data_IF_397420954791
#
_entry.id   IF_397420954791
#
_cell.length_a   1.000
_cell.length_b   1.000
_cell.length_c   1.000
_cell.angle_alpha   90.00
_cell.angle_beta   90.00
_cell.angle_gamma   90.00
#
_symmetry.space_group_name_H-M   'P 1'
#
loop_
_entity.id
_entity.type
_entity.pdbx_description
1 polymer ?
#
# COMPACT_ATOMS: atom_id res chain seq x y z
N UNK A 1 -9.18 0.91 -14.18
CA UNK A 1 -9.29 2.27 -13.97
C UNK A 1 -10.58 2.89 -13.46
N UNK A 2 -11.61 2.54 -13.83
CA UNK A 2 -12.52 3.31 -13.28
C UNK A 2 -12.94 3.09 -11.63
N UNK A 3 -12.86 1.67 -11.69
CA UNK A 3 -13.46 1.46 -10.34
C UNK A 3 -12.24 1.60 -9.20
N UNK A 4 -10.66 1.97 -9.72
CA UNK A 4 -9.56 2.53 -8.76
C UNK A 4 -9.78 3.92 -8.76
N UNK A 5 -10.44 4.58 -9.15
CA UNK A 5 -10.50 6.18 -9.28
C UNK A 5 -12.13 5.91 -8.13
N UNK A 6 -12.92 5.10 -8.33
CA UNK A 6 -13.65 5.02 -7.30
C UNK A 6 -13.67 4.42 -5.91
N UNK A 7 -12.46 3.43 -5.46
CA UNK A 7 -12.05 3.65 -4.38
C UNK A 7 -11.02 4.44 -3.85
N UNK A 8 -10.46 5.73 -4.25
CA UNK A 8 -9.51 6.41 -3.87
C UNK A 8 -10.75 8.13 -3.27
N UNK A 9 -11.66 7.42 -4.24
CA UNK A 9 -12.98 8.53 -4.05
C UNK A 9 -14.01 8.12 -2.88
N UNK A 10 -13.90 7.35 -2.61
CA UNK A 10 -14.50 6.18 -1.61
C UNK A 10 -16.21 6.25 -2.20
N UNK A 11 -16.21 6.55 -3.32
CA UNK A 11 -17.49 6.36 -4.36
C UNK A 11 -18.13 5.10 -4.36
N UNK A 12 -18.81 4.43 -3.63
CA UNK A 12 -19.60 3.41 -3.41
C UNK A 12 -20.90 2.93 -4.24
N UNK A 13 -21.37 4.14 -4.66
CA UNK A 13 -22.22 3.90 -5.95
C UNK A 13 -21.46 3.44 -7.16
N UNK A 14 -20.39 4.39 -7.59
CA UNK A 14 -19.82 4.29 -8.98
C UNK A 14 -18.98 2.54 -8.65
N UNK A 15 -18.50 2.18 -7.70
CA UNK A 15 -17.82 0.79 -7.24
C UNK A 15 -18.66 -0.56 -7.30
N UNK A 16 -20.41 -0.67 -7.06
CA UNK A 16 -21.27 -1.43 -7.47
C UNK A 16 -21.53 -1.09 -9.03
N UNK A 17 -21.56 0.06 -9.57
CA UNK A 17 -22.29 0.20 -10.96
C UNK A 17 -20.87 -0.17 -11.28
N UNK A 18 -20.02 -0.61 -11.09
CA UNK A 18 -18.75 -0.78 -12.10
C UNK A 18 -18.57 -2.81 -11.84
N UNK A 19 -18.66 -3.16 -10.88
CA UNK A 19 -18.58 -4.52 -10.29
C UNK A 19 -19.81 -5.22 -10.98
N UNK A 20 -21.03 -5.02 -10.68
CA UNK A 20 -22.12 -5.38 -11.23
C UNK A 20 -22.17 -5.20 -13.39
N UNK A 21 -21.64 -4.35 -13.53
CA UNK A 21 -21.49 -4.50 -14.89
C UNK A 21 -20.25 -5.41 -15.26
N UNK A 22 -19.25 -5.30 -14.81
CA UNK A 22 -17.85 -6.52 -14.77
C UNK A 22 -18.89 -7.92 -14.94
N UNK A 23 -19.60 -7.94 -13.55
CA UNK A 23 -20.39 -9.57 -13.74
C UNK A 23 -21.29 -9.54 -14.95
N UNK A 24 -21.58 -8.78 -15.41
CA UNK A 24 -22.52 -9.15 -16.69
C UNK A 24 -21.89 -9.70 -17.64
N UNK A 25 -20.40 -9.10 -18.12
CA UNK A 25 -19.61 -9.04 -19.41
C UNK A 25 -18.85 -10.04 -18.74
N UNK A 26 -18.28 -10.76 -17.62
CA UNK A 26 -17.55 -11.71 -17.20
C UNK A 26 -18.19 -13.14 -16.37
N UNK A 27 -19.36 -13.28 -17.50
CA UNK A 27 -20.08 -14.05 -16.51
C UNK A 27 -19.32 -15.75 -16.28
N UNK A 28 -18.70 -16.83 -17.10
CA UNK A 28 -17.69 -17.65 -16.94
C UNK A 28 -16.77 -17.04 -16.17
N UNK A 29 -15.64 -15.86 -16.41
CA UNK A 29 -14.49 -15.72 -15.99
C UNK A 29 -14.26 -15.23 -14.48
N UNK A 30 -14.56 -15.97 -13.57
CA UNK A 30 -14.93 -15.47 -12.25
C UNK A 30 -13.31 -14.79 -11.73
N UNK A 31 -12.45 -14.93 -12.21
CA UNK A 31 -10.80 -14.86 -12.04
C UNK A 31 -10.63 -13.39 -12.68
N UNK A 32 -11.47 -12.86 -13.88
CA UNK A 32 -11.13 -11.73 -13.91
C UNK A 32 -12.32 -10.61 -12.60
N UNK A 33 -13.42 -11.17 -12.28
CA UNK A 33 -13.78 -10.64 -11.01
C UNK A 33 -13.21 -9.98 -9.96
N UNK A 34 -12.24 -11.20 -9.14
CA UNK A 34 -11.58 -10.67 -7.98
C UNK A 34 -10.70 -9.63 -7.97
N UNK A 35 -9.99 -8.93 -8.91
CA UNK A 35 -9.59 -7.65 -8.45
C UNK A 35 -10.71 -6.86 -8.20
N UNK A 36 -11.92 -6.63 -8.98
CA UNK A 36 -12.60 -6.24 -8.52
C UNK A 36 -13.27 -5.65 -7.23
N UNK A 37 -14.19 -7.19 -7.37
CA UNK A 37 -14.35 -7.49 -5.55
C UNK A 37 -13.69 -7.15 -4.52
N UNK A 38 -12.21 -7.73 -4.46
CA UNK A 38 -11.30 -6.75 -3.70
C UNK A 38 -11.71 -5.40 -3.47
N UNK A 39 -11.41 -4.59 -4.63
CA UNK A 39 -11.77 -3.32 -4.41
C UNK A 39 -12.94 -2.57 -4.15
N UNK A 40 -14.01 -3.79 -4.65
CA UNK A 40 -15.52 -3.60 -3.96
C UNK A 40 -15.28 -3.38 -2.22
N UNK A 41 -15.01 -4.36 -1.85
CA UNK A 41 -14.89 -5.08 -0.53
C UNK A 41 -13.57 -3.73 0.03
N UNK A 42 -12.90 -3.50 -0.29
CA UNK A 42 -11.85 -2.47 0.18
C UNK A 42 -12.89 -1.13 0.05
N UNK A 43 -13.45 -0.74 -0.55
CA UNK A 43 -14.42 0.52 -0.37
C UNK A 43 -15.13 0.38 0.56
N UNK A 44 -15.61 -0.77 0.82
CA UNK A 44 -17.02 -0.77 1.94
C UNK A 44 -16.34 -0.57 3.43
N UNK A 45 -14.90 -1.04 3.58
CA UNK A 45 -13.84 -1.05 4.07
C UNK A 45 -13.88 0.07 4.84
N UNK A 46 -13.55 0.93 3.89
CA UNK A 46 -12.94 2.45 3.74
C UNK A 46 -14.20 3.51 4.86
N UNK A 47 -15.01 2.48 4.28
CA UNK A 47 -16.46 3.57 4.94
C UNK A 47 -16.97 2.84 6.55
N UNK A 48 -16.38 1.64 6.95
CA UNK A 48 -16.60 1.39 8.27
C UNK A 48 -17.53 0.84 8.00
N UNK A 49 -17.81 0.19 6.53
CA UNK A 49 -19.03 -1.23 6.64
C UNK A 49 -18.40 -2.84 6.15
N UNK A 50 -18.06 -2.50 7.66
CA UNK A 50 -16.98 -3.85 8.14
C UNK A 50 -17.81 -5.51 7.52
N UNK A 51 -19.28 -5.76 7.88
CA UNK A 51 -19.78 -6.85 7.27
C UNK A 51 -19.63 -6.86 5.80
N UNK A 52 -20.40 -6.13 5.05
CA UNK A 52 -19.84 -6.18 3.95
C UNK A 52 -19.10 -6.38 3.21
N UNK A 53 -18.04 -6.17 3.76
CA UNK A 53 -16.53 -5.61 3.42
C UNK A 53 -16.20 -7.58 3.37
N UNK A 54 -16.76 -7.98 4.81
CA UNK A 54 -15.98 -9.48 5.24
C UNK A 54 -16.99 -10.54 4.67
N UNK A 55 -18.18 -10.02 3.98
CA UNK A 55 -19.28 -11.23 3.23
C UNK A 55 -18.51 -11.44 2.30
N UNK A 56 -17.86 -10.22 1.18
CA UNK A 56 -17.28 -9.99 0.10
C UNK A 56 -16.23 -10.75 0.06
N UNK A 57 -15.18 -10.75 1.29
CA UNK A 57 -14.23 -11.72 1.11
C UNK A 57 -14.09 -13.09 1.31
N UNK A 58 -15.14 -13.61 2.53
CA UNK A 58 -15.54 -14.60 2.32
C UNK A 58 -15.83 -15.38 1.06
N UNK A 59 -16.96 -14.90 0.07
CA UNK A 59 -17.08 -15.25 -1.08
C UNK A 59 -15.81 -15.06 -2.15
N UNK A 60 -14.83 -14.17 -1.98
CA UNK A 60 -13.82 -14.63 -2.39
C UNK A 60 -12.67 -15.37 -2.08
N UNK A 61 -12.54 -15.78 -0.86
CA UNK A 61 -12.12 -17.21 -0.51
C UNK A 61 -12.68 -18.63 -0.85
N UNK A 62 -13.68 -18.75 -0.46
CA UNK A 62 -14.66 -20.14 -1.55
C UNK A 62 -13.87 -19.88 -3.32
N UNK A 63 -14.27 -18.56 -3.84
CA UNK A 63 -13.45 -18.86 -5.34
C UNK A 63 -11.88 -18.90 -5.61
N UNK A 64 -11.29 -18.70 -4.27
CA UNK A 64 -9.90 -19.08 -4.38
C UNK A 64 -9.57 -19.98 -3.97
N UNK A 65 -10.22 -20.79 -3.72
CA UNK A 65 -9.59 -22.71 -3.48
C UNK A 65 -8.53 -23.15 -4.59
N UNK A 66 -8.50 -22.49 -5.48
CA UNK A 66 -7.75 -22.56 -6.78
C UNK A 66 -6.60 -21.80 -7.09
N UNK A 67 -6.39 -20.48 -6.04
CA UNK A 67 -5.83 -19.36 -6.72
C UNK A 67 -4.67 -18.37 -5.09
N UNK A 68 -3.89 -18.08 -5.30
CA UNK A 68 -3.12 -18.17 -4.43
C UNK A 68 -3.35 -16.46 -3.91
N UNK A 69 -3.84 -16.19 -2.77
CA UNK A 69 -3.87 -14.23 -2.90
C UNK A 69 -2.24 -13.56 -3.29
N UNK A 70 -2.13 -12.58 -4.36
CA UNK A 70 -0.93 -12.08 -4.55
C UNK A 70 -0.93 -11.51 -3.36
N UNK A 71 0.25 -11.72 -2.94
CA UNK A 71 0.30 -10.67 -1.15
C UNK A 71 1.44 -9.30 -1.74
N UNK A 72 1.53 -8.46 -1.16
CA UNK A 72 1.79 -7.61 -1.58
C UNK A 72 3.32 -7.05 -1.25
N UNK A 73 4.18 -7.05 -1.68
CA UNK A 73 5.93 -7.40 -1.61
C UNK A 73 6.57 -6.01 -2.42
N UNK A 74 7.31 -5.48 -1.51
CA UNK A 74 8.10 -4.59 -2.27
C UNK A 74 9.83 -5.09 -1.86
N UNK A 75 10.53 -4.67 -2.98
CA UNK A 75 12.06 -4.69 -2.70
C UNK A 75 13.04 -3.66 -3.12
N UNK A 76 13.99 -3.35 -2.25
CA UNK A 76 14.70 -2.37 -2.64
C UNK A 76 16.22 -2.86 -3.26
N UNK A 77 17.12 -2.03 -3.76
CA UNK A 77 18.22 -2.67 -3.98
C UNK A 77 19.07 -1.66 -3.26
N UNK A 78 20.35 -2.47 -1.89
CA UNK A 78 21.44 -1.82 -1.36
C UNK A 78 22.27 -2.44 -1.60
N UNK A 79 23.39 -1.93 -2.08
CA UNK A 79 24.93 -1.85 -2.21
C UNK A 79 25.01 -3.27 -3.04
N UNK A 80 24.33 -3.33 -4.01
CA UNK A 80 24.04 -4.37 -5.52
C UNK A 80 23.08 -5.20 -5.03
N UNK A 81 22.79 -5.52 -3.45
CA UNK A 81 22.06 -6.71 -3.54
C UNK A 81 20.26 -6.03 -3.17
N UNK A 82 19.26 -7.06 -3.49
CA UNK A 82 18.08 -6.92 -3.50
C UNK A 82 17.66 -7.35 -2.11
N UNK A 83 16.66 -6.76 -1.20
CA UNK A 83 16.09 -7.27 -0.29
C UNK A 83 14.36 -7.22 -0.43
N UNK A 84 13.73 -8.15 0.11
CA UNK A 84 12.63 -8.68 -0.37
C UNK A 84 11.59 -8.32 1.15
N UNK A 85 10.32 -7.16 1.23
CA UNK A 85 9.99 -6.85 2.29
C UNK A 85 8.49 -7.12 1.97
N UNK A 86 7.91 -7.81 2.84
CA UNK A 86 6.38 -8.58 2.89
C UNK A 86 5.55 -7.06 3.91
N UNK A 87 4.01 -7.18 4.20
CA UNK A 87 4.00 -5.95 4.73
C UNK A 87 3.51 -7.51 6.06
N UNK A 88 3.87 -6.24 7.60
CA UNK A 88 3.81 -7.64 8.61
C UNK A 88 4.74 -8.62 8.89
N UNK A 89 5.68 -8.45 8.12
CA UNK A 89 6.73 -9.62 8.09
C UNK A 89 7.71 -9.53 8.98
N UNK A 90 7.83 -10.32 10.18
CA UNK A 90 9.49 -9.93 11.17
C UNK A 90 10.41 -10.92 10.67
N UNK A 91 9.90 -12.36 9.63
CA UNK A 91 10.70 -13.44 9.64
C UNK A 91 12.25 -12.50 9.04
N UNK A 92 12.39 -11.60 8.70
CA UNK A 92 13.97 -10.87 8.66
C UNK A 92 14.34 -10.88 9.59
N UNK A 93 16.06 -11.42 9.62
CA UNK A 93 16.62 -11.29 10.76
C UNK A 93 17.20 -10.23 11.71
N UNK A 94 17.14 -8.80 10.76
CA UNK A 94 16.96 -7.68 11.63
C UNK A 94 15.44 -6.80 11.34
N UNK A 95 14.01 -7.51 11.49
CA UNK A 95 13.06 -7.09 11.65
C UNK A 95 13.06 -5.97 12.78
N UNK A 96 13.49 -6.13 13.66
CA UNK A 96 13.39 -5.05 14.63
C UNK A 96 14.14 -3.95 14.36
N UNK A 97 15.25 -4.03 14.11
CA UNK A 97 15.56 -2.92 13.07
C UNK A 97 15.20 -1.89 11.96
N UNK A 98 14.81 -2.53 11.61
CA UNK A 98 13.28 -2.25 10.45
C UNK A 98 12.51 -1.76 10.78
N UNK A 99 11.72 -1.99 11.85
CA UNK A 99 10.56 -1.53 12.62
C UNK A 99 10.92 -0.38 13.36
N UNK A 100 11.90 -0.28 14.02
CA UNK A 100 12.53 0.75 14.76
C UNK A 100 12.55 1.72 13.83
N UNK A 101 13.18 1.72 12.45
CA UNK A 101 13.58 2.80 11.52
C UNK A 101 12.55 3.05 10.76
N UNK A 102 11.46 2.57 10.59
CA UNK A 102 10.31 3.06 10.25
C UNK A 102 9.24 3.75 10.73
N UNK A 103 9.46 3.21 12.81
CA UNK A 103 9.01 4.20 13.36
C UNK A 103 9.50 5.30 13.38
N UNK A 104 10.61 5.35 13.35
CA UNK A 104 11.06 6.97 13.65
C UNK A 104 11.08 7.57 12.39
N UNK A 105 11.26 7.18 11.29
CA UNK A 105 10.63 8.12 9.89
C UNK A 105 8.99 8.41 10.18
N UNK A 106 8.49 7.63 10.22
CA UNK A 106 7.22 7.91 10.98
C UNK A 106 6.47 9.00 11.65
N UNK A 107 7.38 9.02 12.83
CA UNK A 107 7.50 10.14 14.03
C UNK A 107 8.04 11.94 13.26
N UNK A 108 8.80 11.50 12.44
CA UNK A 108 9.67 12.59 11.35
C UNK A 108 8.12 12.96 10.62
N UNK A 109 7.77 12.61 10.30
CA UNK A 109 6.92 12.62 8.74
C UNK A 109 5.39 13.26 9.65
N UNK A 110 4.97 12.72 10.52
CA UNK A 110 3.78 13.04 11.63
C UNK A 110 4.26 14.57 12.28
N UNK A 111 5.44 14.85 12.88
CA UNK A 111 6.00 16.14 13.36
C UNK A 111 5.67 17.64 11.99
N UNK A 112 5.95 16.71 10.64
CA UNK A 112 5.74 17.46 9.56
C UNK A 112 4.43 17.64 8.86
N UNK A 113 3.47 16.86 9.76
CA UNK A 113 1.88 17.04 9.27
C UNK A 113 1.39 15.79 8.39
N UNK A 114 2.08 15.08 8.18
CA UNK A 114 1.17 13.48 8.06
C UNK A 114 0.52 13.09 8.77
N UNK A 115 -0.62 12.60 8.05
CA UNK A 115 -2.20 12.48 8.65
C UNK A 115 -2.21 11.19 7.95
N UNK A 116 -2.05 10.11 9.31
CA UNK A 116 -2.59 8.67 8.57
C UNK A 116 -3.93 8.31 8.08
N UNK A 117 -4.04 7.89 6.94
CA UNK A 117 -5.49 7.65 6.27
C UNK A 117 -5.52 6.45 6.37
N UNK A 118 -6.89 6.16 7.56
CA UNK A 118 -7.46 4.84 8.16
C UNK A 118 -8.35 4.39 6.90
N UNK A 119 -8.60 5.17 5.55
CA UNK A 119 -9.32 3.91 4.71
C UNK A 119 -8.34 3.23 3.84
N UNK A 120 -7.09 3.41 4.18
CA UNK A 120 -6.38 2.38 3.68
C UNK A 120 -5.86 1.38 4.56
N UNK A 121 -6.63 0.99 5.50
CA UNK A 121 -6.40 0.28 6.64
C UNK A 121 -8.15 -0.77 6.22
N UNK A 122 -7.25 -1.49 5.51
CA UNK A 122 -8.46 -2.45 4.52
C UNK A 122 -9.34 -3.03 5.66
N UNK A 123 -8.81 -3.86 6.69
CA UNK A 123 -9.20 -4.86 7.59
C UNK A 123 -9.96 -4.31 9.39
N UNK A 124 -10.47 -4.86 9.72
CA UNK A 124 -10.41 -4.77 11.29
C UNK A 124 -9.50 -4.72 11.75
N UNK A 125 -8.73 -4.05 12.72
CA UNK A 125 -7.65 -3.79 13.43
C UNK A 125 -7.46 -4.59 14.85
N UNK A 126 -6.51 -5.50 15.05
CA UNK A 126 -6.43 -6.43 16.06
C UNK A 126 -6.44 -5.39 17.61
N UNK A 127 -6.72 -6.00 18.88
CA UNK A 127 -6.49 -5.16 19.73
C UNK A 127 -5.14 -4.74 20.02
N UNK A 128 -4.31 -4.83 19.51
CA UNK A 128 -3.05 -4.50 19.92
C UNK A 128 -2.39 -3.91 18.67
N UNK A 129 -3.26 -3.81 17.64
CA UNK A 129 -2.93 -2.90 16.38
C UNK A 129 -3.48 -1.45 16.40
N UNK A 130 -2.68 -0.20 15.92
CA UNK A 130 -3.50 1.07 15.90
C UNK A 130 -3.38 1.59 14.13
N UNK A 131 -4.08 2.40 14.00
CA UNK A 131 -4.11 2.73 12.47
C UNK A 131 -2.70 3.20 11.96
N UNK A 132 -1.66 3.55 12.40
CA UNK A 132 -0.19 4.34 12.38
C UNK A 132 0.38 2.43 12.50
N UNK A 133 0.37 1.66 13.31
CA UNK A 133 1.16 0.62 13.35
C UNK A 133 0.95 -0.23 11.91
N UNK A 134 -0.33 -0.42 11.42
CA UNK A 134 -0.57 -1.09 10.41
C UNK A 134 -0.01 -0.60 9.05
N UNK A 135 -0.48 0.52 8.49
CA UNK A 135 0.24 1.58 7.71
C UNK A 135 1.70 2.11 7.61
N UNK A 136 2.47 1.56 8.83
CA UNK A 136 3.94 1.41 9.29
C UNK A 136 4.80 0.32 8.97
N UNK A 137 3.45 -0.88 8.92
CA UNK A 137 4.15 -2.27 8.49
C UNK A 137 3.99 -2.93 6.73
N UNK A 138 3.47 -1.90 6.13
CA UNK A 138 3.17 -1.53 4.62
C UNK A 138 4.62 -1.94 3.91
N UNK A 139 4.72 -2.84 2.90
CA UNK A 139 6.16 -3.20 2.45
C UNK A 139 7.03 -2.17 1.83
N UNK A 140 6.39 -1.25 1.32
CA UNK A 140 7.26 -0.15 0.89
C UNK A 140 7.01 0.86 2.27
N UNK A 141 7.12 1.11 3.26
CA UNK A 141 7.92 1.49 4.45
C UNK A 141 8.89 0.93 4.77
N UNK A 142 8.88 -0.26 4.52
CA UNK A 142 9.57 -1.36 5.10
C UNK A 142 11.07 -1.20 4.32
N UNK A 143 10.82 -0.91 3.31
CA UNK A 143 11.93 -0.90 2.17
C UNK A 143 12.79 0.14 2.07
N UNK A 144 12.15 1.47 2.57
CA UNK A 144 12.76 2.93 2.39
C UNK A 144 12.99 2.79 4.20
N UNK A 145 12.42 2.10 4.75
CA UNK A 145 13.75 1.89 6.22
C UNK A 145 14.81 1.09 6.06
N UNK A 146 14.65 0.14 5.67
CA UNK A 146 16.28 -0.58 5.47
C UNK A 146 16.94 0.35 4.64
N UNK A 147 16.64 0.85 3.26
CA UNK A 147 17.80 1.90 2.54
C UNK A 147 18.18 2.88 3.53
N UNK A 148 17.42 3.49 4.56
CA UNK A 148 18.11 4.15 5.30
C UNK A 148 18.55 3.91 6.74
N UNK A 149 18.53 2.51 6.72
CA UNK A 149 19.22 1.89 8.03
C UNK A 149 20.38 1.75 7.82
N UNK A 150 20.56 0.81 6.22
CA UNK A 150 21.75 0.66 5.79
C UNK A 150 22.47 1.94 5.15
N UNK A 151 22.23 2.84 5.01
CA UNK A 151 22.22 4.33 4.48
C UNK A 151 21.67 5.39 4.83
N UNK A 152 22.00 5.98 5.86
CA UNK A 152 21.58 7.23 6.93
C UNK A 152 21.50 8.04 5.92
N UNK A 153 22.30 8.12 5.01
CA UNK A 153 22.98 9.65 4.06
C UNK A 153 22.62 9.46 2.48
N UNK A 154 21.64 8.27 2.42
CA UNK A 154 21.40 8.31 0.91
C UNK A 154 20.89 9.60 0.58
N UNK A 155 21.24 10.04 -1.08
CA UNK A 155 21.13 10.90 -1.88
C UNK A 155 19.77 10.34 -2.50
N UNK A 156 19.90 8.70 -3.14
CA UNK A 156 18.78 8.04 -3.89
C UNK A 156 18.28 7.03 -3.48
N UNK A 157 17.32 6.32 -3.31
CA UNK A 157 16.23 5.12 -3.28
C UNK A 157 15.68 4.74 -4.51
N UNK A 158 15.68 3.29 -4.38
CA UNK A 158 15.39 2.85 -5.66
C UNK A 158 14.23 1.50 -4.87
N UNK A 159 12.97 1.66 -5.18
CA UNK A 159 12.14 0.47 -4.82
C UNK A 159 11.30 -0.06 -5.85
N UNK A 160 10.71 -1.19 -5.65
CA UNK A 160 9.85 -1.95 -6.61
C UNK A 160 9.17 -2.30 -5.80
N UNK A 161 7.30 -2.79 -6.27
CA UNK A 161 6.76 -3.11 -5.73
C UNK A 161 5.67 -3.92 -6.75
N UNK A 162 4.97 -5.12 -6.18
CA UNK A 162 4.39 -5.65 -7.40
C UNK A 162 2.93 -6.02 -7.16
N UNK A 163 2.53 -4.29 -6.63
CA UNK A 163 1.02 -4.01 -6.27
C UNK A 163 0.94 -2.37 -6.60
N UNK A 164 0.12 -1.89 -6.95
CA UNK A 164 -0.15 -0.20 -6.91
C UNK A 164 0.15 0.07 -5.48
N UNK A 165 0.78 1.53 -5.23
CA UNK A 165 1.06 2.54 -4.19
C UNK A 165 -0.12 2.54 -3.47
N UNK A 166 0.47 2.47 -2.12
CA UNK A 166 -1.19 2.35 -1.38
C UNK A 166 -0.85 4.57 -1.00
N UNK A 167 -2.56 4.95 -1.59
CA UNK A 167 -2.16 6.48 -1.25
C UNK A 167 -1.60 7.14 0.05
N UNK A 168 -1.51 6.42 1.58
CA UNK A 168 -1.35 7.00 2.03
C UNK A 168 -0.05 6.39 2.34
N UNK A 169 1.12 5.50 2.12
CA UNK A 169 2.29 5.26 1.21
C UNK A 169 2.90 6.58 0.55
N UNK A 170 1.98 6.89 -0.06
CA UNK A 170 2.46 7.56 -1.64
C UNK A 170 2.71 9.26 -0.95
N UNK A 171 1.86 9.69 0.03
CA UNK A 171 2.14 11.10 0.88
C UNK A 171 2.95 10.44 1.89
N UNK A 172 3.23 9.84 2.83
CA UNK A 172 4.35 9.46 3.47
C UNK A 172 5.49 9.98 2.31
N UNK A 173 5.15 8.92 1.51
CA UNK A 173 6.94 8.80 0.57
C UNK A 173 7.37 10.56 0.28
N UNK A 174 6.44 11.28 -0.12
CA UNK A 174 6.70 12.49 -0.47
C UNK A 174 7.04 13.56 0.44
N UNK A 175 6.59 13.40 2.39
CA UNK A 175 7.26 13.61 3.33
C UNK A 175 8.83 13.09 3.92
N UNK A 176 9.16 11.88 3.50
CA UNK A 176 10.27 11.34 3.81
C UNK A 176 11.23 12.07 3.06
N UNK A 177 11.32 11.68 1.97
CA UNK A 177 11.55 12.39 0.35
C UNK A 177 12.38 13.86 0.73
N UNK A 178 11.25 14.91 1.21
CA UNK A 178 11.36 16.30 1.56
C UNK A 178 12.26 16.19 3.07
N UNK A 179 12.19 15.65 3.96
CA UNK A 179 12.47 15.60 5.54
C UNK A 179 14.12 15.16 5.28
N UNK A 180 14.30 14.19 4.36
CA UNK A 180 15.67 13.46 4.66
C UNK A 180 16.57 13.87 3.27
N UNK A 181 16.28 14.95 2.64
CA UNK A 181 16.38 15.50 1.16
C UNK A 181 17.10 14.12 0.65
N UNK A 182 16.46 13.49 0.44
CA UNK A 182 16.52 11.93 -0.63
C UNK A 182 15.62 12.10 -1.94
N UNK A 183 16.07 11.62 -2.80
CA UNK A 183 15.04 11.47 -3.66
C UNK A 183 14.92 9.36 -3.89
N UNK A 184 13.55 9.74 -3.95
CA UNK A 184 12.74 8.52 -3.73
C UNK A 184 12.43 7.75 -5.26
N UNK A 185 12.85 6.73 -5.87
CA UNK A 185 11.70 6.04 -6.92
C UNK A 185 11.46 4.85 -5.86
N UNK A 186 10.16 4.98 -6.58
CA UNK A 186 9.08 3.55 -6.64
C UNK A 186 8.23 3.05 -7.55
N UNK A 187 8.85 2.12 -7.98
CA UNK A 187 8.27 1.10 -9.47
C UNK A 187 7.19 0.53 -8.95
N UNK A 188 6.03 0.99 -8.88
CA UNK A 188 4.57 0.31 -8.80
C UNK A 188 4.14 -0.48 -9.88
N UNK A 189 2.67 -1.28 -9.64
CA UNK A 189 2.19 -1.79 -10.26
C UNK A 189 1.71 -1.82 -12.35
N UNK A 190 1.50 -0.09 -11.72
CA UNK A 190 1.00 0.16 -13.22
C UNK A 190 2.17 1.94 -13.42
N UNK A 191 3.16 2.42 -12.59
CA UNK A 191 3.68 3.25 -12.97
C UNK A 191 4.98 3.50 -12.22
N UNK A 192 5.87 4.78 -12.64
CA UNK A 192 7.28 4.86 -11.54
C UNK A 192 7.04 5.97 -11.27
N UNK A 193 6.62 6.48 -9.86
CA UNK A 193 6.57 7.57 -8.96
C UNK A 193 8.07 8.00 -8.27
N UNK A 194 8.57 9.30 -9.14
CA UNK A 194 9.58 9.67 -8.35
C UNK A 194 8.95 11.05 -7.34
N UNK A 195 9.47 10.50 -6.44
CA UNK A 195 9.46 11.90 -5.32
C UNK A 195 10.84 12.60 -5.04
N UNK A 196 10.96 13.81 -5.14
CA UNK A 196 11.38 14.60 -5.24
C UNK A 196 11.57 15.37 -3.83
N UNK A 197 12.74 16.19 -3.42
CA UNK A 197 13.04 16.63 -2.66
C UNK A 197 12.61 17.62 -1.69
N UNK A 198 11.73 18.39 -3.18
CA UNK A 198 10.56 19.53 -2.81
C UNK A 198 9.46 18.81 -2.15
N UNK A 199 9.18 17.53 -2.13
CA UNK A 199 7.85 16.93 -1.63
C UNK A 199 6.96 16.40 -2.54
N UNK A 200 7.27 17.08 -3.85
CA UNK A 200 6.30 16.65 -5.01
C UNK A 200 6.58 15.25 -5.43
N UNK A 201 5.57 14.04 -6.44
CA UNK A 201 5.86 13.20 -6.89
C UNK A 201 5.49 13.27 -8.43
N UNK A 202 6.36 12.77 -9.33
CA UNK A 202 6.21 12.96 -10.81
C UNK A 202 4.82 12.64 -11.01
N UNK A 203 4.08 11.85 -10.40
CA UNK A 203 2.54 11.22 -10.51
C UNK A 203 1.71 12.44 -10.39
N UNK A 204 1.96 13.37 -9.84
CA UNK A 204 1.00 14.48 -9.47
C UNK A 204 -0.30 14.02 -8.84
N UNK A 205 0.05 13.04 -7.79
CA UNK A 205 -0.87 12.80 -7.09
C UNK A 205 -1.95 11.93 -7.65
N UNK A 206 -1.65 11.83 -8.78
CA UNK A 206 -2.83 9.96 -9.51
C UNK A 206 -1.64 9.14 -9.07
N UNK A 207 -2.18 8.22 -8.12
CA UNK A 207 -1.40 7.20 -7.92
C UNK A 207 -2.71 5.80 -7.09
#
# INVERSE_FOLDING_TARGET
ALLSGARNEKNIHLSKIVYNRMKKIFPAEQNALIPAAVLLANVYGSLGENNKASEIRIQLEKLRSKHKKRVGLAWASVNGQVFKFRAHDESHPRANEIYAEAEKISEEIVKHGHIYDSSWVTRPLNPDENIASVLCGHSERLAIAWCFLENPNAKRIHVAKNLRICGDCHRATKLIAAIRECEIIVRDAHRIHHFYTNGQCSCNDYF
#
